data_IF_341627660988
#
_entry.id   IF_341627660988
#
_cell.length_a   1.000
_cell.length_b   1.000
_cell.length_c   1.000
_cell.angle_alpha   90.00
_cell.angle_beta   90.00
_cell.angle_gamma   90.00
#
_symmetry.space_group_name_H-M   'P 1'
#
loop_
_entity.id
_entity.type
_entity.pdbx_description
1 polymer ?
#
# COMPACT_ATOMS: atom_id res chain seq x y z
N UNK A 1 -1.79 -14.31 -31.72
CA UNK A 1 -1.28 -13.05 -30.61
C UNK A 1 -2.18 -13.76 -28.98
N UNK A 2 -1.28 -14.48 -28.03
CA UNK A 2 -1.88 -14.46 -26.89
C UNK A 2 -1.18 -13.51 -25.63
N UNK A 3 -2.23 -13.18 -24.98
CA UNK A 3 -1.40 -12.47 -23.64
C UNK A 3 -1.99 -12.78 -22.57
N UNK A 4 -0.77 -12.91 -21.68
CA UNK A 4 -0.84 -13.45 -20.25
C UNK A 4 -0.54 -12.31 -19.07
N UNK A 5 -1.34 -12.25 -18.00
CA UNK A 5 -1.14 -11.05 -17.02
C UNK A 5 -0.38 -11.93 -15.53
N UNK A 6 0.20 -11.34 -15.55
CA UNK A 6 0.79 -12.07 -13.87
C UNK A 6 1.09 -10.94 -13.22
N UNK A 7 0.74 -11.30 -11.71
CA UNK A 7 0.68 -10.23 -10.28
C UNK A 7 2.15 -9.79 -10.48
N UNK A 8 2.03 -7.87 -10.71
CA UNK A 8 3.02 -7.44 -10.65
C UNK A 8 3.85 -6.91 -9.58
N UNK A 9 2.65 -7.20 -8.24
CA UNK A 9 3.06 -6.71 -6.85
C UNK A 9 3.21 -5.33 -6.47
N UNK A 10 3.15 -4.34 -7.52
CA UNK A 10 3.26 -2.64 -6.97
C UNK A 10 1.83 -2.58 -6.40
N UNK A 11 0.92 -2.33 -6.87
CA UNK A 11 -0.27 -1.99 -6.53
C UNK A 11 -1.53 -2.92 -6.74
N UNK A 12 -2.23 -2.88 -6.38
CA UNK A 12 -4.09 -3.76 -6.27
C UNK A 12 -4.12 -3.58 -8.16
N UNK A 13 -4.04 -4.93 -8.85
CA UNK A 13 -4.45 -4.56 -10.04
C UNK A 13 -2.70 -4.59 -11.09
N UNK A 14 -2.00 -4.27 -10.77
CA UNK A 14 -1.00 -3.82 -11.52
C UNK A 14 -0.12 -5.26 -12.05
N UNK A 15 0.22 -5.43 -13.31
CA UNK A 15 0.37 -6.81 -14.37
C UNK A 15 1.43 -6.38 -14.93
N UNK A 16 2.36 -7.53 -14.95
CA UNK A 16 3.23 -7.98 -15.51
C UNK A 16 3.43 -8.61 -16.94
N UNK A 17 3.01 -7.97 -18.29
CA UNK A 17 2.00 -8.48 -19.56
C UNK A 17 3.22 -9.26 -20.78
N UNK A 18 2.77 -10.36 -20.49
CA UNK A 18 3.55 -11.16 -21.58
C UNK A 18 2.70 -11.31 -22.80
N UNK A 19 3.36 -11.16 -23.89
CA UNK A 19 2.48 -11.42 -25.22
C UNK A 19 3.70 -12.25 -26.29
N UNK A 20 2.50 -13.18 -26.49
CA UNK A 20 2.64 -13.96 -27.40
C UNK A 20 2.51 -14.32 -28.89
N UNK A 21 3.62 -13.91 -29.73
CA UNK A 21 3.59 -13.33 -31.16
C UNK A 21 3.84 -14.52 -31.59
N UNK A 22 3.11 -15.42 -32.83
CA UNK A 22 3.82 -16.38 -33.36
C UNK A 22 3.86 -15.49 -34.64
N UNK A 23 4.87 -15.69 -35.85
CA UNK A 23 4.76 -15.32 -37.15
C UNK A 23 5.71 -16.34 -38.03
N UNK A 24 5.58 -16.75 -39.22
CA UNK A 24 5.61 -17.90 -39.85
C UNK A 24 6.24 -19.17 -39.12
N UNK A 25 5.30 -19.23 -38.36
CA UNK A 25 5.55 -20.55 -37.15
C UNK A 25 6.60 -20.34 -36.63
N UNK A 26 7.25 -19.16 -36.24
CA UNK A 26 8.10 -19.20 -34.83
C UNK A 26 7.49 -18.34 -33.83
N UNK A 27 7.55 -18.81 -32.60
CA UNK A 27 6.89 -17.66 -31.53
C UNK A 27 7.49 -16.61 -30.83
N UNK A 28 7.59 -15.80 -30.68
CA UNK A 28 8.37 -14.87 -29.75
C UNK A 28 7.25 -14.25 -28.63
N UNK A 29 8.29 -14.27 -27.44
CA UNK A 29 7.65 -13.46 -26.00
C UNK A 29 8.48 -12.04 -25.98
N UNK A 30 7.68 -11.23 -25.69
CA UNK A 30 7.50 -10.47 -25.62
C UNK A 30 7.30 -9.74 -23.77
N UNK A 31 7.58 -9.25 -23.22
CA UNK A 31 7.44 -9.47 -21.72
C UNK A 31 7.83 -7.76 -21.32
N UNK A 32 6.75 -6.83 -20.87
CA UNK A 32 6.24 -5.33 -20.22
C UNK A 32 6.17 -5.52 -18.84
N UNK A 33 7.47 -5.51 -17.69
CA UNK A 33 6.88 -5.50 -16.73
C UNK A 33 6.06 -4.37 -16.12
N UNK A 34 5.52 -3.82 -16.25
CA UNK A 34 4.81 -2.45 -15.76
C UNK A 34 6.09 -2.34 -14.56
N UNK A 35 4.92 -1.45 -13.89
CA UNK A 35 5.95 -0.85 -12.54
C UNK A 35 5.88 -2.31 -11.49
N UNK A 36 7.27 -2.57 -11.01
CA UNK A 36 7.32 -3.85 -10.27
C UNK A 36 6.86 -3.08 -8.61
N UNK A 37 6.86 -4.00 -7.94
CA UNK A 37 6.35 -4.29 -6.37
C UNK A 37 7.91 -4.52 -5.94
N UNK A 38 8.07 -3.96 -4.43
CA UNK A 38 8.72 -4.68 -3.82
C UNK A 38 9.17 -6.16 -3.24
N UNK A 39 9.95 -7.25 -2.77
CA UNK A 39 9.55 -8.33 -2.51
C UNK A 39 9.50 -7.83 -1.08
N UNK A 40 8.48 -8.44 -0.44
CA UNK A 40 8.04 -8.13 1.28
C UNK A 40 7.06 -7.18 0.99
N UNK A 41 6.48 -6.46 0.26
CA UNK A 41 5.56 -5.37 0.34
C UNK A 41 4.51 -6.05 0.87
N UNK A 42 3.93 -4.42 1.86
CA UNK A 42 2.58 -4.88 2.43
C UNK A 42 1.34 -5.11 1.78
N UNK A 43 0.86 -6.86 1.82
CA UNK A 43 -0.56 -6.33 1.54
C UNK A 43 -1.06 -7.30 0.59
N UNK A 44 -0.10 -6.85 -0.80
CA UNK A 44 0.14 -7.81 -1.66
C UNK A 44 0.79 -8.66 -1.94
N UNK A 45 1.11 -9.38 -2.67
CA UNK A 45 1.54 -10.96 -3.23
C UNK A 45 3.23 -10.34 -3.92
N UNK A 46 4.35 -10.78 -3.51
CA UNK A 46 5.25 -10.65 -4.23
C UNK A 46 5.47 -10.30 -5.89
N UNK A 47 6.25 -9.76 -7.02
CA UNK A 47 5.95 -9.77 -8.34
C UNK A 47 5.83 -11.71 -8.62
N UNK A 48 5.32 -11.89 -9.27
CA UNK A 48 5.61 -13.48 -10.24
C UNK A 48 7.20 -13.03 -11.55
N UNK A 49 7.64 -14.49 -10.96
CA UNK A 49 9.18 -14.46 -11.92
C UNK A 49 8.15 -15.03 -13.28
N UNK A 50 8.96 -14.02 -14.41
CA UNK A 50 8.99 -14.79 -15.88
C UNK A 50 10.18 -15.35 -15.73
N UNK A 51 10.13 -16.80 -16.50
CA UNK A 51 11.49 -17.27 -16.38
C UNK A 51 12.24 -16.99 -18.13
N UNK A 52 11.42 -16.59 -18.82
CA UNK A 52 12.49 -16.13 -20.20
C UNK A 52 11.41 -15.21 -20.89
N UNK A 53 12.20 -14.17 -21.66
CA UNK A 53 11.83 -13.37 -22.75
C UNK A 53 12.39 -13.58 -24.05
N UNK A 54 11.89 -13.34 -25.10
CA UNK A 54 12.74 -12.79 -26.41
C UNK A 54 12.59 -11.32 -26.59
N UNK A 55 12.20 -10.69 -26.15
CA UNK A 55 11.95 -9.10 -26.01
C UNK A 55 11.79 -8.54 -24.13
N UNK A 56 12.08 -7.98 -23.62
CA UNK A 56 11.61 -7.32 -22.52
C UNK A 56 12.20 -5.81 -22.65
N UNK A 57 10.69 -5.38 -22.11
CA UNK A 57 10.48 -3.77 -21.43
C UNK A 57 10.86 -3.62 -19.56
N UNK A 58 11.89 -3.39 -19.21
CA UNK A 58 11.39 -3.33 -17.95
C UNK A 58 11.96 -1.85 -17.39
N UNK A 59 11.13 -1.83 -15.76
CA UNK A 59 11.25 -0.40 -15.69
C UNK A 59 12.51 -0.41 -14.63
N UNK A 60 13.10 0.84 -15.02
CA UNK A 60 14.13 1.00 -14.18
C UNK A 60 14.05 2.38 -12.81
N UNK A 61 13.08 2.78 -12.06
CA UNK A 61 12.72 3.60 -11.38
C UNK A 61 13.50 3.94 -10.33
N UNK A 62 14.40 2.83 -9.36
CA UNK A 62 15.20 2.70 -8.54
C UNK A 62 16.24 1.66 -9.54
N UNK A 63 16.80 1.63 -10.74
CA UNK A 63 18.02 1.12 -11.19
C UNK A 63 19.30 1.49 -11.13
N UNK A 64 19.00 2.94 -10.29
CA UNK A 64 20.77 3.50 -9.88
C UNK A 64 20.98 2.74 -8.05
N UNK A 65 20.19 2.50 -7.02
CA UNK A 65 20.11 2.76 -5.73
C UNK A 65 19.26 1.72 -4.79
N UNK A 66 19.29 0.81 -4.18
CA UNK A 66 19.39 0.13 -3.43
C UNK A 66 18.52 0.61 -2.49
N UNK A 67 16.81 0.51 -2.30
CA UNK A 67 15.76 0.92 -1.11
C UNK A 67 16.66 0.24 -0.01
N UNK A 68 16.33 1.19 1.36
CA UNK A 68 16.83 0.68 3.19
C UNK A 68 15.98 -0.16 3.11
N UNK A 69 16.50 -0.88 3.97
CA UNK A 69 16.11 -2.57 4.80
C UNK A 69 14.67 -2.06 5.00
N UNK A 70 14.07 -3.08 4.69
CA UNK A 70 12.22 -2.57 5.51
C UNK A 70 12.63 -2.84 6.90
N UNK A 71 13.23 -3.35 7.88
CA UNK A 71 13.35 -3.59 9.55
C UNK A 71 13.48 -2.03 10.18
N UNK A 72 14.31 -1.73 9.11
CA UNK A 72 15.23 -0.26 9.60
C UNK A 72 14.07 0.73 9.44
N UNK A 73 13.41 0.76 8.39
CA UNK A 73 11.86 1.57 7.72
C UNK A 73 11.34 1.65 8.85
N UNK A 74 10.30 -0.01 8.91
CA UNK A 74 9.47 -0.05 10.20
C UNK A 74 9.62 0.49 11.38
N UNK A 75 11.26 0.05 12.19
CA UNK A 75 11.41 0.71 13.40
C UNK A 75 11.56 2.22 13.17
N UNK A 76 12.10 2.94 12.43
CA UNK A 76 12.06 4.43 12.15
C UNK A 76 10.37 5.24 12.43
N UNK A 77 9.63 4.08 11.38
CA UNK A 77 8.12 4.92 11.51
C UNK A 77 7.37 4.36 12.83
N UNK A 78 7.67 3.35 13.89
CA UNK A 78 7.56 3.18 15.12
C UNK A 78 7.81 4.17 16.14
N UNK A 79 9.30 5.36 15.63
CA UNK A 79 10.00 5.60 16.76
C UNK A 79 9.35 6.65 16.63
N UNK A 80 9.03 7.36 15.48
CA UNK A 80 8.45 8.33 14.99
C UNK A 80 6.83 8.90 15.71
N UNK A 81 6.13 7.51 15.49
CA UNK A 81 4.75 7.17 15.55
C UNK A 81 4.91 7.77 17.34
N UNK A 82 6.02 6.96 18.24
CA UNK A 82 5.76 7.28 19.43
C UNK A 82 6.67 8.37 20.30
N UNK A 83 7.38 8.77 19.35
CA UNK A 83 7.87 10.74 19.75
C UNK A 83 6.80 11.70 19.63
N UNK A 84 5.77 11.42 18.41
CA UNK A 84 4.59 12.30 18.30
C UNK A 84 3.92 12.21 19.25
N UNK A 85 3.38 11.13 19.97
CA UNK A 85 2.83 10.38 21.04
C UNK A 85 3.18 11.22 21.98
N UNK A 86 4.64 11.01 22.78
CA UNK A 86 5.19 11.97 23.90
C UNK A 86 5.24 13.26 23.49
N UNK A 87 5.16 13.88 22.96
CA UNK A 87 5.20 15.31 22.26
C UNK A 87 3.70 15.79 22.33
N UNK A 88 2.87 15.30 22.44
CA UNK A 88 1.33 15.37 22.01
C UNK A 88 1.34 16.26 20.67
N UNK A 89 1.78 15.32 20.02
CA UNK A 89 1.73 16.36 18.30
C UNK A 89 0.65 16.05 17.45
N UNK A 90 0.87 16.28 16.31
CA UNK A 90 -0.23 15.41 15.07
C UNK A 90 1.00 14.81 14.20
N UNK A 91 0.51 14.11 13.65
CA UNK A 91 1.26 13.83 12.33
C UNK A 91 0.93 13.47 10.81
N UNK A 92 1.47 14.09 9.96
CA UNK A 92 0.92 14.52 8.53
C UNK A 92 1.54 13.40 7.77
N UNK A 93 1.02 12.37 7.17
CA UNK A 93 1.40 11.39 5.96
C UNK A 93 0.98 11.98 4.64
N UNK A 94 2.47 12.30 3.96
CA UNK A 94 1.99 13.04 2.78
C UNK A 94 1.42 11.48 2.05
N UNK A 95 0.31 11.26 1.19
CA UNK A 95 0.45 9.82 0.67
C UNK A 95 -0.56 9.63 -0.66
N UNK A 96 -0.04 8.69 -1.83
CA UNK A 96 -0.57 8.26 -2.41
C UNK A 96 -2.15 7.24 -2.27
N UNK A 97 -2.85 7.94 -3.13
CA UNK A 97 -4.67 7.22 -2.55
C UNK A 97 -4.39 5.53 -3.04
N UNK A 98 -3.65 5.12 -3.90
CA UNK A 98 -3.49 3.44 -4.30
C UNK A 98 -2.33 3.28 -3.58
N UNK A 99 -2.00 2.05 -2.71
CA UNK A 99 -1.22 1.09 -2.70
C UNK A 99 -0.27 1.91 -1.12
N UNK A 100 0.19 2.81 -1.59
CA UNK A 100 0.38 3.60 0.08
C UNK A 100 -0.02 3.43 0.77
N UNK A 101 -1.19 4.23 0.78
CA UNK A 101 -2.33 4.49 1.59
C UNK A 101 -2.81 3.18 2.96
N UNK A 102 -2.92 2.52 1.86
CA UNK A 102 -3.79 1.34 2.70
C UNK A 102 -2.13 -0.13 3.32
N UNK A 103 -1.40 0.50 2.83
CA UNK A 103 0.06 0.17 3.23
C UNK A 103 0.39 0.90 4.86
N UNK A 104 0.27 1.91 4.93
CA UNK A 104 0.68 3.06 5.77
C UNK A 104 -0.99 2.79 6.84
N UNK A 105 -2.03 2.87 6.44
CA UNK A 105 -3.24 2.14 7.46
C UNK A 105 -2.98 0.18 7.86
N UNK A 106 -2.07 -0.42 7.27
CA UNK A 106 -2.25 -1.45 7.46
C UNK A 106 -1.06 -1.48 8.80
N UNK A 107 0.33 -0.90 8.98
CA UNK A 107 0.93 -0.66 9.46
C UNK A 107 0.78 -0.49 10.69
N UNK A 108 -0.05 1.06 10.59
CA UNK A 108 -0.48 2.02 11.81
C UNK A 108 -1.54 0.49 12.58
N UNK A 109 -2.14 0.40 11.66
CA UNK A 109 -3.15 -1.37 12.35
C UNK A 109 -2.14 -2.26 13.04
N UNK A 110 -1.59 -2.56 12.72
CA UNK A 110 0.11 -3.30 13.39
C UNK A 110 -0.03 -2.88 15.05
N UNK A 111 0.39 -1.52 14.56
CA UNK A 111 0.81 -0.65 15.70
C UNK A 111 0.01 -0.64 16.66
N UNK A 112 -1.29 -0.29 16.46
CA UNK A 112 -2.94 -0.88 17.09
C UNK A 112 -2.42 -2.01 17.28
N UNK A 113 -2.67 -2.61 17.13
CA UNK A 113 -2.44 -4.14 17.87
C UNK A 113 -1.41 -4.73 18.72
N UNK A 114 -0.88 -4.17 18.32
CA UNK A 114 0.78 -4.12 19.63
C UNK A 114 0.43 -3.12 21.07
N UNK A 115 -0.71 -2.49 21.50
CA UNK A 115 -0.84 -1.58 21.61
C UNK A 115 0.13 -0.39 22.56
N UNK A 116 0.80 -0.07 20.62
CA UNK A 116 2.15 1.07 20.41
C UNK A 116 1.40 1.80 19.68
N UNK A 117 0.29 2.40 19.45
CA UNK A 117 -0.58 3.30 18.59
C UNK A 117 -1.24 3.86 20.12
N UNK A 118 -0.08 5.14 20.21
CA UNK A 118 -1.41 5.86 20.84
C UNK A 118 -2.12 7.10 21.01
N UNK A 119 -2.41 7.12 19.53
CA UNK A 119 -2.86 8.79 19.05
C UNK A 119 -4.18 8.20 19.18
N UNK A 120 -5.55 9.26 19.33
CA UNK A 120 -6.42 8.81 19.58
C UNK A 120 -7.69 8.73 18.21
N UNK A 121 -7.38 9.43 16.79
CA UNK A 121 -7.67 8.78 16.00
C UNK A 121 -6.40 9.12 14.45
N UNK A 122 -6.90 8.11 13.31
CA UNK A 122 -6.33 8.10 12.07
C UNK A 122 -7.04 8.91 11.15
N UNK A 123 -7.30 9.96 10.57
CA UNK A 123 -7.62 10.23 9.21
C UNK A 123 -7.54 10.13 8.12
N UNK A 124 -8.10 9.50 7.57
CA UNK A 124 -7.98 9.68 5.77
C UNK A 124 -8.45 10.72 5.35
N UNK A 125 -7.79 11.86 4.87
CA UNK A 125 -8.56 13.18 4.10
C UNK A 125 -7.84 12.90 2.61
N UNK A 126 -8.72 11.96 1.92
CA UNK A 126 -9.03 11.62 0.34
C UNK A 126 -9.55 10.92 -0.18
N UNK A 127 -10.98 11.46 -0.53
CA UNK A 127 -11.72 10.98 -1.38
C UNK A 127 -11.64 9.56 -2.17
N UNK A 128 -10.40 9.68 -3.06
CA UNK A 128 -9.68 8.78 -3.52
C UNK A 128 -9.42 7.53 -3.01
N UNK A 129 -8.53 7.78 -1.84
CA UNK A 129 -7.98 6.90 -0.74
C UNK A 129 -9.00 6.09 -0.43
N UNK A 130 -9.69 6.79 -0.16
CA UNK A 130 -11.14 6.33 0.35
C UNK A 130 -11.75 5.05 -0.31
N UNK A 131 -11.69 5.18 -1.09
CA UNK A 131 -12.76 4.59 -2.85
C UNK A 131 -11.59 3.40 -2.48
N UNK A 132 -10.85 3.81 -3.19
CA UNK A 132 -9.30 2.53 -3.01
C UNK A 132 -9.06 1.73 -2.08
N UNK A 133 -9.57 2.42 -0.65
CA UNK A 133 -9.56 1.20 0.54
C UNK A 133 -10.62 0.63 0.61
N UNK A 134 -11.74 1.11 -0.01
CA UNK A 134 -12.97 -0.17 -0.14
C UNK A 134 -12.63 -1.58 -1.35
N UNK A 135 -12.02 -0.70 -2.28
CA UNK A 135 -11.94 -1.54 -3.66
C UNK A 135 -10.49 -3.13 -2.74
N UNK A 136 -9.81 -2.52 -1.94
CA UNK A 136 -8.78 -3.51 -1.50
C UNK A 136 -9.54 -4.66 -0.75
N UNK A 137 -10.73 -3.56 0.45
CA UNK A 137 -11.16 -4.36 1.06
C UNK A 137 -11.93 -5.54 -0.04
N UNK A 138 -12.49 -5.37 -0.52
CA UNK A 138 -13.63 -6.27 -1.65
C UNK A 138 -12.49 -7.46 -2.57
N UNK A 139 -11.02 -7.26 -2.73
CA UNK A 139 -10.10 -8.31 -3.12
C UNK A 139 -9.03 -8.30 -2.53
N UNK A 140 -9.55 -8.59 -0.73
CA UNK A 140 -8.51 -8.92 -0.19
C UNK A 140 -8.00 -10.77 -0.36
N UNK A 141 -8.80 -11.44 -0.89
CA UNK A 141 -8.24 -13.05 -1.74
C UNK A 141 -7.21 -12.86 -2.16
N UNK A 142 -6.66 -11.83 -2.92
CA UNK A 142 -5.08 -11.45 -3.61
C UNK A 142 -4.15 -10.68 -3.13
N UNK A 143 -4.33 -10.84 -1.19
CA UNK A 143 -3.40 -10.29 -0.30
C UNK A 143 -2.59 -11.32 -0.18
N UNK A 144 -1.16 -11.28 0.04
CA UNK A 144 -0.33 -12.29 0.53
C UNK A 144 -0.62 -12.68 1.81
N UNK A 145 -0.48 -14.50 1.94
CA UNK A 145 -1.08 -15.00 3.25
C UNK A 145 -0.78 -14.67 4.38
N UNK A 146 0.16 -14.00 5.17
CA UNK A 146 0.75 -13.51 6.29
C UNK A 146 -0.17 -12.42 6.91
N UNK A 147 -0.16 -11.39 5.56
CA UNK A 147 -0.85 -10.02 5.81
C UNK A 147 -2.38 -10.32 6.20
N UNK A 148 -2.86 -11.33 5.66
CA UNK A 148 -4.47 -11.78 5.18
C UNK A 148 -4.39 -12.45 7.00
N UNK A 149 -4.01 -13.14 7.38
CA UNK A 149 -3.95 -13.99 8.10
C UNK A 149 -3.85 -13.05 9.64
N UNK A 150 -2.89 -11.60 9.81
CA UNK A 150 -2.50 -10.79 10.68
C UNK A 150 -3.99 -10.18 10.54
N UNK A 151 -4.87 -9.74 9.75
CA UNK A 151 -6.02 -9.06 9.04
C UNK A 151 -6.52 -9.76 10.38
N UNK A 152 -6.94 -11.20 10.12
CA UNK A 152 -8.53 -12.06 10.30
C UNK A 152 -7.59 -12.48 11.88
N UNK A 153 -6.49 -12.59 12.54
CA UNK A 153 -6.00 -12.62 13.84
C UNK A 153 -6.60 -11.45 14.79
N UNK A 154 -6.37 -10.50 14.02
CA UNK A 154 -7.31 -8.84 14.72
C UNK A 154 -8.50 -8.97 15.14
N UNK A 155 -9.32 -9.99 14.09
CA UNK A 155 -10.80 -10.09 14.38
C UNK A 155 -11.23 -9.29 13.54
N UNK A 156 -10.66 -9.03 12.53
CA UNK A 156 -11.26 -7.70 11.55
C UNK A 156 -11.43 -8.09 9.90
N UNK A 157 -12.16 -8.32 9.56
CA UNK A 157 -12.90 -8.35 7.97
C UNK A 157 -12.28 -7.55 6.83
N UNK A 158 -11.72 -5.98 7.41
CA UNK A 158 -11.41 -4.98 6.98
C UNK A 158 -10.32 -4.58 7.50
N UNK A 159 -9.41 -3.43 6.85
CA UNK A 159 -8.13 -2.75 6.96
C UNK A 159 -8.95 -1.66 8.34
N UNK A 160 -10.24 -1.02 7.48
CA UNK A 160 -10.64 0.02 8.85
C UNK A 160 -10.65 -0.87 9.95
N UNK A 161 -11.89 -2.06 9.99
CA UNK A 161 -11.65 -2.74 11.23
C UNK A 161 -10.55 -3.10 12.33
N UNK A 162 -9.52 -3.44 11.43
CA UNK A 162 -8.11 -3.91 11.79
C UNK A 162 -7.52 -2.64 12.37
N UNK A 163 -7.78 -1.22 11.91
CA UNK A 163 -7.18 -0.22 12.54
C UNK A 163 -8.79 0.90 12.89
N UNK A 164 -8.95 -0.03 14.34
CA UNK A 164 -10.51 0.55 14.47
C UNK A 164 -10.75 2.50 15.16
N UNK A 165 -9.39 3.07 15.27
CA UNK A 165 -9.31 4.63 15.33
C UNK A 165 -9.32 5.30 14.28
N UNK A 166 -9.80 5.06 12.83
CA UNK A 166 -9.45 4.99 11.38
C UNK A 166 -10.94 6.01 11.36
N UNK A 167 -10.50 7.21 10.27
CA UNK A 167 -11.95 7.78 10.46
C UNK A 167 -12.36 8.47 9.17
N UNK A 168 -12.21 8.67 8.36
CA UNK A 168 -13.08 9.42 6.79
C UNK A 168 -13.05 10.75 7.28
N UNK A 169 -12.82 11.51 5.96
CA UNK A 169 -13.10 12.80 5.88
C UNK A 169 -13.65 12.83 4.37
N UNK A 170 -15.24 12.67 4.48
CA UNK A 170 -15.60 12.18 3.13
C UNK A 170 -16.06 13.53 2.43
N UNK A 171 -16.15 14.26 2.88
CA UNK A 171 -16.92 16.17 2.31
C UNK A 171 -15.83 17.20 3.25
N UNK A 172 -15.86 18.33 2.52
CA UNK A 172 -14.96 19.42 2.19
C UNK A 172 -15.18 19.66 3.98
N UNK A 173 -16.22 20.33 4.11
CA UNK A 173 -16.73 20.42 5.72
C UNK A 173 -15.76 19.82 6.60
N UNK A 174 -15.80 18.69 6.31
CA UNK A 174 -15.53 17.66 7.28
C UNK A 174 -13.47 17.83 7.01
N UNK A 175 -13.24 17.83 6.16
CA UNK A 175 -11.31 18.14 5.43
C UNK A 175 -11.07 19.62 6.50
N UNK A 176 -12.05 20.19 5.85
CA UNK A 176 -11.72 22.03 6.99
C UNK A 176 -11.98 21.67 8.69
N UNK A 177 -12.92 21.09 8.75
CA UNK A 177 -12.61 20.39 10.51
C UNK A 177 -11.18 20.08 11.01
N UNK A 178 -10.47 19.14 10.29
CA UNK A 178 -9.56 18.46 10.73
C UNK A 178 -8.06 19.47 11.14
N UNK A 179 -8.35 20.94 10.13
CA UNK A 179 -7.18 21.96 10.42
C UNK A 179 -7.55 22.71 12.03
N UNK A 180 -8.35 22.07 12.52
CA UNK A 180 -8.45 22.59 13.95
C UNK A 180 -8.33 21.27 15.37
N UNK A 181 -8.16 20.33 14.86
CA UNK A 181 -7.51 19.28 15.98
C UNK A 181 -6.09 19.75 15.70
N UNK A 182 -5.61 19.77 17.80
CA UNK A 182 -4.59 20.56 17.91
C UNK A 182 -3.22 19.20 18.00
N UNK A 183 -3.47 18.55 18.51
CA UNK A 183 -2.97 16.97 18.58
C UNK A 183 -3.73 15.88 18.99
N UNK A 184 -2.25 14.69 18.84
CA UNK A 184 -3.09 13.51 19.12
C UNK A 184 -3.52 12.59 17.86
N UNK A 185 -3.33 13.31 16.75
CA UNK A 185 -4.31 12.61 15.55
C UNK A 185 -2.82 12.90 14.46
N UNK A 186 -3.32 11.57 13.56
CA UNK A 186 -2.65 10.76 12.35
C UNK A 186 -3.59 11.14 11.02
N UNK A 187 -2.51 12.23 10.47
CA UNK A 187 -3.73 12.96 9.08
C UNK A 187 -3.12 11.75 7.80
N UNK A 188 -3.91 11.10 7.05
CA UNK A 188 -3.26 10.24 5.83
C UNK A 188 -3.90 11.21 5.09
N UNK A 189 -2.98 12.18 3.75
CA UNK A 189 -3.88 12.80 3.16
C UNK A 189 -2.82 12.98 1.77
N UNK A 190 -3.65 13.30 0.59
CA UNK A 190 -3.15 13.01 -0.82
C UNK A 190 -1.99 13.60 -0.98
N UNK A 191 -0.72 13.25 -1.44
CA UNK A 191 0.32 13.93 -2.02
C UNK A 191 0.21 14.50 -3.54
N UNK A 192 0.17 16.12 -3.43
CA UNK A 192 0.55 17.01 -4.78
C UNK A 192 -1.27 17.22 -5.23
N UNK A 193 -2.54 17.22 -4.75
CA UNK A 193 -3.26 18.33 -5.17
C UNK A 193 -3.27 19.53 -4.65
#
# INVERSE_FOLDING_TARGET
VDVCFRDAGHILGSAIVEVFVTEQGVQKTLVFSGDLGNSFAALLKDPEIVESADVLLLESTYGDRDHRPMDEALAEFEQIVDEASANGGNILIPSFAVGRTQEIIFRLGQLYQKGKLRQQAVYLDSPMAIAVTEIYHRYQNVYNAEDAQTIQRGKSSSLHAFLPILRYSTTTAESMALNRIESGAIFIAGSGM
#
